data_IF_029739756279
#
_entry.id   IF_029739756279
#
_cell.length_a   1.000
_cell.length_b   1.000
_cell.length_c   1.000
_cell.angle_alpha   90.00
_cell.angle_beta   90.00
_cell.angle_gamma   90.00
#
_symmetry.space_group_name_H-M   'P 1'
#
loop_
_entity.id
_entity.type
_entity.pdbx_description
1 polymer ?
#
# COMPACT_ATOMS: atom_id res chain seq x y z
N UNK A 1 -15.43 18.90 -19.28
CA UNK A 1 -16.16 19.84 -20.20
C UNK A 1 -15.39 20.82 -20.13
N UNK A 2 -14.35 21.28 -20.86
CA UNK A 2 -13.95 22.86 -21.52
C UNK A 2 -14.86 23.18 -22.19
N UNK A 3 -15.53 24.56 -22.13
CA UNK A 3 -16.57 25.27 -22.68
C UNK A 3 -15.74 26.88 -22.63
N UNK A 4 -15.13 26.91 -23.54
CA UNK A 4 -14.92 28.26 -23.86
C UNK A 4 -16.06 29.52 -24.23
N UNK A 5 -15.99 29.88 -23.29
CA UNK A 5 -17.20 30.98 -23.46
C UNK A 5 -16.62 32.23 -24.56
N UNK A 6 -18.51 32.79 -25.12
CA UNK A 6 -17.70 33.43 -26.01
C UNK A 6 -17.13 34.96 -25.65
N UNK A 7 -16.53 35.40 -26.70
CA UNK A 7 -15.71 36.41 -26.82
C UNK A 7 -16.18 38.03 -25.58
N UNK A 8 -16.18 38.40 -24.71
CA UNK A 8 -16.93 39.52 -23.93
C UNK A 8 -16.43 40.39 -24.88
N UNK A 9 -16.92 41.67 -25.14
CA UNK A 9 -16.87 42.93 -25.59
C UNK A 9 -17.17 44.18 -25.12
N UNK A 10 -16.26 44.99 -24.05
CA UNK A 10 -16.45 45.91 -23.76
C UNK A 10 -16.16 47.98 -24.15
N UNK A 11 -17.14 48.69 -24.14
CA UNK A 11 -16.33 49.66 -24.26
C UNK A 11 -15.63 50.57 -23.12
N UNK A 12 -14.58 50.91 -23.43
CA UNK A 12 -13.01 51.38 -22.64
C UNK A 12 -13.98 52.50 -21.86
N UNK A 13 -13.83 52.88 -20.09
CA UNK A 13 -14.46 54.10 -19.74
C UNK A 13 -13.68 55.06 -19.87
N UNK A 14 -13.87 56.18 -19.01
CA UNK A 14 -13.12 56.92 -19.09
C UNK A 14 -12.37 56.90 -17.66
N UNK A 15 -12.15 55.86 -16.88
CA UNK A 15 -11.97 55.54 -15.72
C UNK A 15 -10.73 54.60 -15.82
N UNK A 16 -9.99 53.67 -14.77
CA UNK A 16 -9.79 52.47 -14.71
C UNK A 16 -10.48 51.30 -14.72
N UNK A 17 -10.24 50.41 -15.23
CA UNK A 17 -11.25 49.06 -15.08
C UNK A 17 -10.33 48.37 -14.51
N UNK A 18 -10.58 47.28 -13.68
CA UNK A 18 -9.93 46.28 -13.49
C UNK A 18 -10.96 44.80 -13.73
N UNK A 19 -10.41 43.89 -14.86
CA UNK A 19 -11.50 43.15 -15.23
C UNK A 19 -10.98 41.41 -14.62
N UNK A 20 -11.61 40.56 -14.02
CA UNK A 20 -11.23 39.34 -13.47
C UNK A 20 -11.65 38.04 -14.33
N UNK A 21 -10.91 37.24 -14.55
CA UNK A 21 -11.74 35.90 -15.67
C UNK A 21 -11.20 34.96 -14.25
N UNK A 22 -12.39 34.65 -13.78
CA UNK A 22 -11.85 33.06 -12.69
C UNK A 22 -12.65 31.74 -13.28
N UNK A 23 -11.52 30.77 -12.98
CA UNK A 23 -11.14 29.65 -13.85
C UNK A 23 -11.25 28.23 -12.39
N UNK A 24 -12.40 27.83 -12.43
CA UNK A 24 -12.62 26.91 -11.92
C UNK A 24 -11.62 24.91 -11.81
N UNK A 25 -11.17 24.53 -11.22
CA UNK A 25 -10.65 23.70 -12.16
C UNK A 25 -11.59 22.07 -11.60
N UNK A 26 -11.60 21.21 -13.25
CA UNK A 26 -13.14 20.39 -13.25
C UNK A 26 -12.15 19.34 -12.83
N UNK A 27 -12.83 18.52 -11.98
CA UNK A 27 -12.28 17.23 -11.84
C UNK A 27 -13.64 15.60 -12.37
N UNK A 28 -12.48 14.70 -12.16
CA UNK A 28 -12.70 13.30 -12.77
C UNK A 28 -13.03 12.24 -11.52
N UNK A 29 -13.97 11.90 -11.40
CA UNK A 29 -13.89 10.68 -10.32
C UNK A 29 -13.04 9.58 -10.62
N UNK A 30 -12.33 9.04 -9.66
CA UNK A 30 -11.58 8.10 -9.73
C UNK A 30 -12.02 6.61 -8.96
N UNK A 31 -11.95 5.60 -9.38
CA UNK A 31 -12.35 4.61 -8.46
C UNK A 31 -10.95 4.41 -8.19
N UNK A 32 -10.46 4.17 -6.71
CA UNK A 32 -9.38 3.33 -5.87
C UNK A 32 -9.80 2.00 -5.60
N UNK A 33 -9.29 0.75 -6.12
CA UNK A 33 -9.77 -0.33 -5.69
C UNK A 33 -8.38 -1.26 -4.86
N UNK A 34 -8.66 -1.10 -3.96
CA UNK A 34 -7.85 -2.54 -2.85
C UNK A 34 -7.88 -3.66 -2.49
N UNK A 35 -7.26 -4.34 -3.11
CA UNK A 35 -7.15 -5.98 -3.17
C UNK A 35 -5.84 -6.55 -2.70
N UNK A 36 -6.09 -7.96 -2.09
CA UNK A 36 -4.93 -8.82 -1.47
C UNK A 36 -4.10 -9.46 -2.54
N UNK A 37 -3.31 -10.37 -2.26
CA UNK A 37 -2.95 -11.07 -3.37
C UNK A 37 -3.93 -12.34 -3.36
N UNK A 38 -4.87 -12.48 -3.19
CA UNK A 38 -5.55 -13.50 -3.14
C UNK A 38 -6.76 -13.12 -4.11
N UNK A 39 -7.20 -12.40 -4.44
CA UNK A 39 -8.08 -11.23 -5.32
C UNK A 39 -9.15 -10.38 -4.12
N UNK A 40 -9.12 -11.00 -3.55
CA UNK A 40 -10.41 -10.02 -2.21
C UNK A 40 -10.08 -9.14 -1.77
N UNK A 41 -11.20 -8.40 -2.07
CA UNK A 41 -11.50 -6.56 -1.63
C UNK A 41 -10.59 -6.30 -0.01
N UNK A 42 -10.03 -5.60 0.15
CA UNK A 42 -9.52 -5.46 1.72
C UNK A 42 -10.35 -3.88 1.78
N UNK A 43 -10.91 -4.18 3.11
CA UNK A 43 -11.66 -3.24 3.78
C UNK A 43 -11.41 -2.09 4.74
N UNK A 44 -11.67 -1.44 5.00
CA UNK A 44 -10.93 -0.09 6.53
C UNK A 44 -9.61 -0.41 6.09
N UNK A 45 -8.88 -0.48 4.87
CA UNK A 45 -7.91 0.05 4.18
C UNK A 45 -7.74 1.59 4.02
N UNK A 46 -6.59 1.76 5.05
CA UNK A 46 -6.12 3.53 4.54
C UNK A 46 -5.57 3.59 3.40
N UNK A 47 -6.18 4.29 2.02
CA UNK A 47 -5.30 5.03 1.16
C UNK A 47 -5.12 6.28 1.54
N UNK A 48 -3.76 6.90 0.66
CA UNK A 48 -3.41 8.07 0.59
C UNK A 48 -2.94 8.17 -0.80
N UNK A 49 -3.12 9.50 -1.44
CA UNK A 49 -3.02 9.93 -2.48
C UNK A 49 -2.56 11.59 -2.42
N UNK A 50 -1.70 11.65 -3.42
CA UNK A 50 -0.73 12.54 -3.72
C UNK A 50 -0.15 12.83 -4.80
N UNK A 51 0.67 13.67 -5.46
CA UNK A 51 1.17 14.05 -6.28
C UNK A 51 0.18 15.34 -7.33
N UNK A 52 0.07 15.33 -8.23
CA UNK A 52 -0.61 15.70 -8.98
C UNK A 52 -0.35 17.76 -8.48
N UNK A 53 -1.49 18.31 -8.82
CA UNK A 53 -1.56 19.99 -7.46
C UNK A 53 -2.32 19.95 -6.79
N UNK A 54 -2.50 19.04 -5.58
CA UNK A 54 -2.62 18.67 -4.39
C UNK A 54 -1.73 19.18 -3.60
N UNK A 55 -2.05 20.09 -2.99
CA UNK A 55 -1.85 20.83 -1.79
C UNK A 55 -1.18 20.32 -0.46
N UNK A 56 -2.06 19.38 -0.24
CA UNK A 56 -1.88 18.14 0.74
C UNK A 56 -2.45 16.77 0.32
N UNK A 57 -2.21 15.52 1.11
CA UNK A 57 -2.82 14.38 0.26
C UNK A 57 -4.19 13.74 0.70
N UNK A 58 -4.39 13.68 -0.26
CA UNK A 58 -5.97 12.76 0.18
C UNK A 58 -5.61 11.16 1.26
N UNK A 59 -6.23 11.36 2.49
CA UNK A 59 -6.75 10.13 2.81
C UNK A 59 -7.82 9.99 2.94
N UNK A 60 -8.17 8.82 2.93
CA UNK A 60 -9.73 7.54 2.79
C UNK A 60 -9.60 6.47 3.26
N UNK A 61 -10.80 5.94 3.72
CA UNK A 61 -10.81 4.49 3.81
C UNK A 61 -11.98 3.68 3.28
N UNK A 62 -11.45 3.03 2.43
CA UNK A 62 -11.64 1.60 1.96
C UNK A 62 -13.14 0.78 2.24
N UNK A 63 -14.18 1.30 1.78
CA UNK A 63 -15.40 0.54 1.68
C UNK A 63 -15.69 -0.82 1.87
N UNK A 64 -16.77 -1.65 2.10
CA UNK A 64 -16.87 -3.30 2.79
C UNK A 64 -16.61 -3.75 1.28
N UNK A 65 -16.93 -3.13 0.08
CA UNK A 65 -16.07 -3.34 -1.20
C UNK A 65 -14.69 -3.08 -1.78
N UNK A 66 -13.78 -3.15 -0.69
CA UNK A 66 -12.14 -2.32 -1.11
C UNK A 66 -11.92 -1.38 -1.63
N UNK A 67 -13.21 0.01 -1.97
CA UNK A 67 -13.14 0.46 -2.79
C UNK A 67 -13.07 2.48 -2.21
N UNK A 68 -12.49 3.43 -2.88
CA UNK A 68 -12.55 4.71 -2.67
C UNK A 68 -12.66 5.60 -3.86
N UNK A 69 -13.34 6.47 -4.14
CA UNK A 69 -13.93 7.03 -5.33
C UNK A 69 -13.21 9.01 -4.66
N UNK A 70 -11.97 9.06 -4.88
CA UNK A 70 -11.60 10.26 -5.35
C UNK A 70 -11.95 10.94 -6.21
N UNK A 71 -12.46 12.38 -6.00
CA UNK A 71 -12.35 13.78 -7.30
C UNK A 71 -10.97 14.09 -7.58
N UNK A 72 -10.54 13.88 -8.79
CA UNK A 72 -8.86 14.10 -9.31
C UNK A 72 -9.04 15.19 -9.95
N UNK A 73 -8.36 16.07 -10.50
CA UNK A 73 -8.44 16.83 -11.37
C UNK A 73 -6.79 15.85 -12.58
N UNK A 74 -7.78 15.97 -13.68
CA UNK A 74 -7.07 15.46 -14.72
C UNK A 74 -5.86 16.50 -15.29
N UNK A 75 -4.86 15.10 -16.20
CA UNK A 75 -4.11 15.72 -16.62
C UNK A 75 -2.36 15.87 -15.43
N UNK A 76 -2.23 15.14 -14.53
CA UNK A 76 -1.56 14.61 -14.00
C UNK A 76 -1.34 13.67 -13.09
N UNK A 77 0.05 12.51 -13.00
CA UNK A 77 0.09 11.97 -12.12
C UNK A 77 0.42 11.92 -10.81
N UNK A 78 -0.76 11.24 -10.18
CA UNK A 78 -1.09 10.41 -8.85
C UNK A 78 -0.23 9.65 -8.42
N UNK A 79 0.33 9.82 -7.29
CA UNK A 79 0.99 8.85 -6.26
C UNK A 79 -0.20 7.66 -5.37
N UNK A 80 -0.67 6.87 -5.31
CA UNK A 80 -1.71 6.05 -4.68
C UNK A 80 -0.91 5.26 -3.98
N UNK A 81 -0.69 4.84 -2.13
CA UNK A 81 -0.59 4.08 -1.42
C UNK A 81 -1.74 3.49 -0.95
N UNK A 82 -1.25 2.42 -0.12
CA UNK A 82 -2.58 1.90 0.63
C UNK A 82 -2.32 0.98 1.76
N UNK A 83 -2.80 1.07 2.89
CA UNK A 83 -2.30 0.35 4.23
C UNK A 83 -2.77 -0.07 4.77
N UNK A 84 -3.06 -1.66 5.31
CA UNK A 84 -4.23 -1.94 6.40
C UNK A 84 -3.66 -2.74 7.08
N UNK A 85 -4.33 -3.01 8.74
CA UNK A 85 -3.60 -4.14 9.67
C UNK A 85 -3.75 -5.46 9.20
N UNK A 86 -2.37 -6.10 9.54
CA UNK A 86 -1.75 -7.35 8.84
C UNK A 86 -1.50 -7.04 7.60
N UNK A 87 -1.55 -6.40 6.70
CA UNK A 87 -0.71 -6.39 5.80
C UNK A 87 0.50 -5.19 5.65
N UNK A 88 1.21 -6.39 4.18
CA UNK A 88 2.34 -5.37 3.95
C UNK A 88 1.65 -3.98 2.62
N UNK A 89 1.91 -3.11 3.09
CA UNK A 89 1.56 -1.81 2.40
C UNK A 89 1.73 -1.58 1.17
N UNK A 90 1.04 -1.36 -0.17
CA UNK A 90 1.07 -1.90 -1.42
C UNK A 90 1.18 0.22 -2.04
N UNK A 91 1.75 0.31 -3.32
CA UNK A 91 0.91 1.41 -3.91
C UNK A 91 1.60 1.07 -5.38
N UNK A 92 1.00 2.81 -6.17
CA UNK A 92 0.89 2.53 -7.59
C UNK A 92 1.20 4.14 -8.33
N UNK A 93 1.46 4.28 -8.76
CA UNK A 93 1.76 5.78 -9.67
C UNK A 93 0.65 5.38 -10.95
N UNK A 94 0.01 6.89 -11.31
CA UNK A 94 -1.23 6.64 -12.21
C UNK A 94 -1.72 7.65 -12.55
N UNK A 95 -1.38 8.22 -14.52
CA UNK A 95 -1.92 9.53 -15.02
C UNK A 95 -3.10 9.75 -15.05
N UNK A 96 -3.55 10.45 -14.72
CA UNK A 96 -5.20 10.36 -14.73
C UNK A 96 -5.33 11.96 -16.05
N UNK A 97 -5.65 11.05 -16.78
CA UNK A 97 -6.44 11.56 -18.17
C UNK A 97 -8.44 12.24 -18.16
N UNK A 98 -8.66 11.02 -17.56
CA UNK A 98 -10.36 10.64 -17.33
C UNK A 98 -10.66 10.03 -15.99
N UNK A 99 -12.04 9.61 -15.93
CA UNK A 99 -12.90 8.29 -14.70
C UNK A 99 -11.58 6.84 -15.42
N UNK A 100 -10.99 6.39 -14.32
CA UNK A 100 -10.79 5.75 -14.55
C UNK A 100 -10.28 4.31 -13.18
N UNK A 101 -9.89 3.49 -13.05
CA UNK A 101 -9.51 2.54 -11.96
C UNK A 101 -8.14 2.27 -11.82
N UNK A 102 -7.80 2.55 -10.63
CA UNK A 102 -6.84 2.30 -9.90
C UNK A 102 -6.73 0.97 -9.09
N UNK A 103 -5.92 -0.38 -9.50
CA UNK A 103 -6.38 -1.47 -8.31
C UNK A 103 -4.75 -0.82 -7.65
N UNK A 104 -4.50 -1.73 -6.30
CA UNK A 104 -3.62 -1.53 -5.42
C UNK A 104 -3.77 -2.88 -4.54
N UNK A 105 -2.60 -3.54 -5.07
CA UNK A 105 -2.49 -5.35 -4.56
C UNK A 105 -1.78 -4.80 -2.87
N UNK A 106 -2.31 -4.82 -1.81
CA UNK A 106 -1.86 -5.85 -0.64
C UNK A 106 -1.57 -6.97 -0.36
N UNK A 107 -0.39 -7.02 0.28
CA UNK A 107 -0.28 -8.72 0.92
C UNK A 107 -0.53 -8.73 2.21
N UNK A 108 -1.39 -9.84 2.69
CA UNK A 108 -1.90 -10.28 3.77
C UNK A 108 -0.57 -10.68 4.67
N UNK A 109 -0.76 -10.67 5.79
CA UNK A 109 0.64 -11.17 6.74
C UNK A 109 0.09 -12.12 7.54
N UNK A 110 0.78 -13.15 8.34
CA UNK A 110 0.30 -13.37 9.55
C UNK A 110 1.78 -13.77 10.08
N UNK A 111 1.37 -13.23 11.51
CA UNK A 111 2.72 -13.71 12.46
C UNK A 111 3.25 -15.01 13.21
N UNK A 112 4.80 -15.13 12.60
CA UNK A 112 5.29 -16.17 12.66
C UNK A 112 6.18 -16.37 14.13
N UNK A 113 5.63 -16.58 15.23
CA UNK A 113 6.48 -17.00 16.24
C UNK A 113 7.70 -17.98 16.06
N UNK A 114 8.67 -17.82 16.49
CA UNK A 114 9.66 -19.00 16.43
C UNK A 114 10.15 -18.92 17.92
N UNK A 115 10.24 -19.72 18.66
CA UNK A 115 11.39 -19.75 20.22
C UNK A 115 12.37 -20.62 19.92
N UNK A 116 13.81 -20.19 20.81
CA UNK A 116 14.54 -21.48 20.35
C UNK A 116 14.63 -22.04 21.84
N UNK A 117 15.18 -22.95 22.15
CA UNK A 117 15.31 -23.16 23.97
C UNK A 117 17.19 -23.09 24.23
N UNK A 118 17.17 -22.92 25.12
CA UNK A 118 18.64 -23.61 25.53
C UNK A 118 19.62 -24.33 24.74
N UNK A 119 20.55 -23.79 24.60
CA UNK A 119 21.31 -24.51 23.93
C UNK A 119 21.53 -24.79 22.04
N UNK A 120 21.22 -23.40 21.43
CA UNK A 120 21.48 -23.73 20.43
C UNK A 120 20.55 -22.08 19.76
N UNK A 121 20.66 -21.81 18.56
CA UNK A 121 19.87 -20.55 17.49
C UNK A 121 19.20 -21.39 16.53
N UNK A 122 18.14 -20.90 16.40
CA UNK A 122 17.24 -20.71 15.15
C UNK A 122 17.41 -19.63 13.84
N UNK A 123 18.09 -20.08 12.81
CA UNK A 123 17.59 -19.18 11.63
C UNK A 123 16.32 -19.27 10.75
N UNK A 124 16.10 -18.14 10.63
CA UNK A 124 14.63 -18.15 9.65
C UNK A 124 14.65 -17.55 8.27
N UNK A 125 13.97 -18.69 7.55
CA UNK A 125 13.75 -17.94 6.37
C UNK A 125 12.63 -17.92 5.45
N UNK A 126 12.47 -16.99 4.98
CA UNK A 126 10.90 -16.83 4.11
C UNK A 126 11.51 -16.67 2.57
N UNK A 127 10.11 -17.53 2.00
CA UNK A 127 10.30 -17.46 0.08
C UNK A 127 8.75 -17.44 0.29
N UNK A 128 8.51 -16.19 -1.27
CA UNK A 128 7.16 -16.13 -1.61
C UNK A 128 6.64 -17.11 -1.71
N UNK A 129 7.87 -17.76 -2.93
CA UNK A 129 7.35 -19.09 -4.17
C UNK A 129 7.98 -20.16 -3.83
N UNK A 130 8.73 -20.44 -2.57
CA UNK A 130 9.58 -21.50 -2.33
C UNK A 130 10.94 -21.37 -3.42
N UNK A 131 11.14 -20.77 -4.18
CA UNK A 131 12.63 -20.53 -5.01
C UNK A 131 13.65 -19.82 -4.74
N UNK A 132 13.77 -18.72 -4.38
CA UNK A 132 14.00 -17.81 -3.60
C UNK A 132 13.81 -17.70 -2.18
N UNK A 133 15.25 -17.74 -1.39
CA UNK A 133 15.14 -17.73 -0.01
C UNK A 133 15.80 -16.67 0.65
N UNK A 134 14.97 -15.71 1.37
CA UNK A 134 15.65 -14.93 2.28
C UNK A 134 15.71 -14.73 3.80
N UNK A 135 16.68 -14.62 4.37
CA UNK A 135 16.98 -15.05 6.10
C UNK A 135 15.97 -13.34 6.49
N UNK A 136 14.96 -13.69 7.31
CA UNK A 136 14.38 -12.55 8.06
C UNK A 136 14.97 -12.57 9.75
N UNK A 137 15.32 -13.16 10.51
CA UNK A 137 16.36 -13.17 11.67
C UNK A 137 16.89 -14.54 12.15
N UNK A 138 17.39 -14.00 13.33
CA UNK A 138 17.98 -15.27 13.99
C UNK A 138 17.63 -15.72 15.35
N UNK A 139 16.85 -16.64 15.81
CA UNK A 139 16.59 -16.41 17.33
C UNK A 139 17.50 -17.30 18.27
N UNK A 140 18.40 -16.70 19.43
CA UNK A 140 18.73 -16.74 20.56
C UNK A 140 18.56 -17.94 21.50
N UNK A 141 19.33 -18.86 21.77
CA UNK A 141 19.00 -19.27 22.76
C UNK A 141 18.21 -18.85 24.14
N UNK A 142 17.23 -19.31 24.50
CA UNK A 142 16.44 -19.10 25.45
C UNK A 142 15.52 -17.44 25.02
N UNK A 143 15.63 -17.10 23.81
CA UNK A 143 14.59 -15.89 23.22
C UNK A 143 13.34 -16.65 22.31
N UNK A 144 12.66 -15.78 22.19
CA UNK A 144 11.46 -15.86 21.43
C UNK A 144 11.38 -14.43 20.24
N UNK A 145 11.21 -15.03 19.09
CA UNK A 145 11.21 -14.17 18.33
C UNK A 145 9.88 -14.19 16.78
N UNK A 146 9.44 -13.02 16.42
CA UNK A 146 7.68 -12.48 16.00
C UNK A 146 8.45 -11.68 14.81
N UNK A 147 7.66 -12.23 13.63
CA UNK A 147 7.74 -11.85 12.03
C UNK A 147 6.70 -11.64 11.70
N UNK A 148 6.08 -10.85 10.95
CA UNK A 148 4.80 -10.86 10.05
C UNK A 148 5.02 -11.16 8.60
N UNK A 149 4.47 -12.59 8.03
CA UNK A 149 5.18 -13.35 7.13
C UNK A 149 3.64 -13.39 6.22
N UNK A 150 4.26 -13.18 4.87
CA UNK A 150 2.97 -13.08 3.62
C UNK A 150 2.78 -14.79 3.72
N UNK A 151 0.84 -13.98 3.62
CA UNK A 151 0.16 -15.73 3.96
C UNK A 151 0.15 -16.24 2.32
N UNK A 152 1.00 -17.49 2.34
CA UNK A 152 1.38 -18.55 1.22
C UNK A 152 2.56 -18.49 1.44
N UNK A 153 3.37 -17.68 1.62
CA UNK A 153 4.85 -17.84 1.53
C UNK A 153 5.36 -19.11 2.01
N UNK A 154 6.30 -19.51 1.92
CA UNK A 154 6.97 -21.13 2.48
C UNK A 154 8.00 -20.62 3.52
N UNK A 155 8.13 -21.22 4.41
CA UNK A 155 8.80 -20.95 5.91
C UNK A 155 10.04 -21.77 5.79
N UNK A 156 11.12 -21.58 5.97
CA UNK A 156 12.18 -22.58 6.22
C UNK A 156 12.88 -22.31 7.61
N UNK A 157 13.19 -23.15 8.41
CA UNK A 157 13.83 -22.94 9.66
C UNK A 157 15.47 -23.97 10.12
N UNK A 158 15.99 -23.31 10.15
CA UNK A 158 17.78 -24.18 10.44
C UNK A 158 18.03 -24.05 12.13
N UNK A 159 18.18 -25.11 12.39
CA UNK A 159 18.54 -25.26 14.03
C UNK A 159 19.95 -25.23 13.78
N UNK A 160 20.76 -24.33 14.62
CA UNK A 160 21.81 -24.56 14.71
C UNK A 160 22.33 -24.81 16.48
N UNK A 161 22.53 -25.72 16.60
CA UNK A 161 22.72 -26.32 18.31
C UNK A 161 24.11 -25.65 18.26
N UNK A 162 24.68 -25.10 19.67
CA UNK A 162 25.42 -24.94 20.34
C UNK A 162 26.58 -26.39 20.51
N UNK A 163 27.93 -25.97 20.73
CA UNK A 163 28.70 -27.10 21.08
C UNK A 163 28.31 -27.63 22.73
N UNK A 164 27.90 -28.89 22.58
CA UNK A 164 27.72 -29.77 23.71
C UNK A 164 26.51 -30.03 23.84
N UNK A 165 25.17 -29.46 22.49
CA UNK A 165 24.02 -30.27 22.65
C UNK A 165 23.85 -30.54 21.07
N UNK A 166 22.59 -31.11 21.35
CA UNK A 166 22.07 -31.75 19.93
C UNK A 166 20.51 -31.14 19.51
N UNK A 167 20.63 -31.08 18.20
CA UNK A 167 18.80 -30.82 18.00
C UNK A 167 18.49 -32.24 18.04
N UNK A 168 17.21 -31.95 18.79
CA UNK A 168 16.68 -33.20 19.42
C UNK A 168 14.75 -33.08 18.56
N UNK A 169 14.66 -31.80 17.73
CA UNK A 169 12.95 -32.11 16.82
C UNK A 169 12.30 -30.63 16.70
N UNK A 170 11.41 -30.69 16.01
CA UNK A 170 10.75 -28.99 15.89
C UNK A 170 9.34 -29.81 16.72
N UNK A 171 8.64 -28.69 17.24
CA UNK A 171 7.54 -28.49 17.98
C UNK A 171 6.29 -27.45 17.06
N UNK A 172 5.18 -27.83 17.25
CA UNK A 172 4.35 -26.54 16.81
C UNK A 172 4.55 -26.61 15.21
N UNK A 173 5.25 -27.17 14.17
CA UNK A 173 5.10 -26.93 12.77
C UNK A 173 3.76 -27.79 12.32
N UNK A 174 2.99 -26.48 11.61
CA UNK A 174 1.58 -27.10 11.05
C UNK A 174 1.99 -28.04 9.61
#
# INVERSE_FOLDING_TARGET
MSSTQNPVTFQMPAQGVSITASFLPATVQVTVQVVDQFGNPVPNATVTISGGPLVSPISATTNSSGQVTPNLQPGYTYNFSASASGYISGGTSTYISGPTTVTIHLTETATLTVSATQGGSVTVYVSPDGSAWSQVGTVSAGQSGSWAVPVGAYVKLQANPASGYQFSGWSGVP
#
